data_IF_698387879636
#
_entry.id   IF_698387879636
#
_cell.length_a   1.000
_cell.length_b   1.000
_cell.length_c   1.000
_cell.angle_alpha   90.00
_cell.angle_beta   90.00
_cell.angle_gamma   90.00
#
_symmetry.space_group_name_H-M   'P 1'
#
loop_
_entity.id
_entity.type
_entity.pdbx_description
1 polymer ?
#
# COMPACT_ATOMS: atom_id res chain seq x y z
N UNK A 1 -0.28 -11.61 6.05
CA UNK A 1 -0.90 -12.14 5.01
C UNK A 1 -0.55 -13.38 4.48
N UNK A 2 -2.10 -14.33 3.89
CA UNK A 2 -1.75 -15.70 3.87
C UNK A 2 -1.15 -16.12 2.69
N UNK A 3 -0.59 -17.19 2.24
CA UNK A 3 -0.31 -17.57 0.60
C UNK A 3 -1.04 -18.13 -0.22
N UNK A 4 -1.39 -17.12 -1.42
CA UNK A 4 -2.33 -16.83 -2.23
C UNK A 4 -3.31 -15.49 -2.26
N UNK A 5 -3.31 -15.14 -1.02
CA UNK A 5 -3.07 -13.64 -0.75
C UNK A 5 -3.37 -12.46 -1.44
N UNK A 6 -4.26 -11.57 -1.98
CA UNK A 6 -4.25 -10.11 -2.30
C UNK A 6 -4.38 -9.03 -1.47
N UNK A 7 -3.60 -8.17 -1.90
CA UNK A 7 -3.59 -7.24 -0.99
C UNK A 7 -3.44 -5.55 -1.87
N UNK A 8 -4.86 -4.68 -1.64
CA UNK A 8 -4.32 -3.57 -2.61
C UNK A 8 -4.44 -2.36 -1.58
N UNK A 9 -3.59 -1.31 -2.03
CA UNK A 9 -3.00 -0.48 -1.60
C UNK A 9 -2.60 0.69 -1.52
N UNK A 10 -2.75 2.05 -1.36
CA UNK A 10 -2.41 2.80 -1.62
C UNK A 10 -0.69 3.61 -1.37
N UNK A 11 0.14 3.82 -2.16
CA UNK A 11 0.84 3.91 -1.40
C UNK A 11 1.65 5.34 -1.68
N UNK A 12 2.10 6.28 -1.06
CA UNK A 12 2.60 7.69 -1.68
C UNK A 12 1.97 8.33 -0.13
N UNK A 13 2.92 9.64 -0.39
CA UNK A 13 1.43 10.81 0.59
C UNK A 13 0.66 11.90 -0.46
N UNK A 14 1.00 12.91 -0.84
CA UNK A 14 0.08 13.55 -1.93
C UNK A 14 -0.69 12.75 -3.19
N UNK A 15 0.39 12.45 -4.16
CA UNK A 15 0.16 11.59 -4.97
C UNK A 15 0.54 10.35 -4.48
N UNK A 16 -0.64 9.17 -4.90
CA UNK A 16 -0.36 8.09 -4.27
C UNK A 16 -0.08 7.16 -5.11
N UNK A 17 0.01 5.71 -5.54
CA UNK A 17 0.19 4.76 -6.59
C UNK A 17 -0.94 3.75 -5.88
N UNK A 18 -1.95 3.21 -6.69
CA UNK A 18 -2.54 1.80 -6.19
C UNK A 18 -1.63 0.91 -6.50
N UNK A 19 -0.78 -0.08 -5.21
CA UNK A 19 -0.61 -1.11 -5.74
C UNK A 19 -1.41 -2.49 -5.50
N UNK A 20 -1.65 -3.66 -6.29
CA UNK A 20 -1.98 -4.71 -6.06
C UNK A 20 -0.34 -5.77 -5.86
N UNK A 21 -0.34 -6.02 -4.15
CA UNK A 21 0.21 -6.91 -3.92
C UNK A 21 -0.28 -8.45 -3.66
N UNK A 22 0.58 -9.48 -4.15
CA UNK A 22 0.01 -10.81 -4.44
C UNK A 22 1.52 -11.89 -3.23
N UNK A 23 1.00 -12.28 -2.64
CA UNK A 23 1.99 -13.50 -1.70
C UNK A 23 1.54 -14.50 -2.62
N UNK A 24 2.66 -15.47 -2.74
CA UNK A 24 2.61 -16.81 -3.65
C UNK A 24 2.44 -17.94 -2.63
N UNK A 25 2.55 -18.97 -3.11
CA UNK A 25 2.39 -19.99 -2.36
C UNK A 25 3.56 -20.48 -1.32
N UNK A 26 4.58 -20.14 -1.95
CA UNK A 26 5.86 -20.08 -1.42
C UNK A 26 6.42 -18.85 -0.63
N UNK A 27 5.40 -17.85 -0.36
CA UNK A 27 5.42 -17.02 0.28
C UNK A 27 6.16 -15.62 -0.25
N UNK A 28 6.62 -15.63 -1.83
CA UNK A 28 6.93 -14.70 -2.36
C UNK A 28 6.13 -13.55 -2.56
N UNK A 29 6.25 -12.08 -2.74
CA UNK A 29 5.86 -10.81 -2.67
C UNK A 29 6.12 -10.86 -3.97
N UNK A 30 5.29 -10.28 -5.02
CA UNK A 30 4.74 -9.59 -5.85
C UNK A 30 3.92 -8.65 -6.11
N UNK A 31 4.41 -6.95 -6.53
CA UNK A 31 3.60 -6.22 -6.50
C UNK A 31 3.56 -5.50 -8.29
N UNK A 32 2.18 -4.82 -8.24
CA UNK A 32 1.97 -4.25 -9.21
C UNK A 32 1.38 -3.18 -9.19
N UNK A 33 1.56 -1.73 -10.19
CA UNK A 33 1.08 -0.99 -10.33
C UNK A 33 -0.26 -0.88 -10.41
N UNK A 34 -0.79 0.45 -10.59
CA UNK A 34 -2.50 0.16 -11.34
C UNK A 34 -2.84 1.80 -11.48
N UNK A 35 -2.01 2.52 -11.22
CA UNK A 35 -2.55 3.77 -11.51
C UNK A 35 -2.71 4.87 -10.04
N UNK A 36 -1.84 5.61 -10.67
CA UNK A 36 -2.15 7.15 -9.50
C UNK A 36 -3.63 7.39 -9.21
N UNK A 37 -3.18 7.93 -7.45
CA UNK A 37 -4.93 7.91 -7.25
C UNK A 37 -4.42 8.63 -5.96
N UNK A 38 -5.32 9.36 -5.23
CA UNK A 38 -5.47 10.03 -4.23
C UNK A 38 -6.54 9.66 -3.29
N UNK A 39 -5.63 9.49 -2.10
CA UNK A 39 -6.75 9.01 -0.82
C UNK A 39 -6.41 9.93 0.69
N UNK A 40 -6.85 10.13 1.47
CA UNK A 40 -6.51 10.59 2.52
C UNK A 40 -4.94 9.36 3.55
N UNK A 41 -4.04 10.50 3.95
CA UNK A 41 -3.03 9.45 4.47
C UNK A 41 -3.06 8.44 5.66
N UNK A 42 -3.23 7.20 5.34
CA UNK A 42 -2.93 6.34 6.68
C UNK A 42 -2.34 6.74 8.10
N UNK A 43 -2.77 7.32 8.72
CA UNK A 43 -2.22 7.45 10.16
C UNK A 43 -2.54 6.14 10.77
N UNK A 44 -0.72 6.11 11.73
CA UNK A 44 -0.87 4.85 12.51
C UNK A 44 0.57 4.45 13.17
N UNK A 45 0.86 3.72 13.65
CA UNK A 45 2.05 3.29 14.26
C UNK A 45 3.22 3.19 13.20
N UNK A 46 2.56 2.30 11.89
CA UNK A 46 3.42 2.19 10.71
C UNK A 46 3.12 2.73 9.64
N UNK A 47 1.94 3.90 9.98
CA UNK A 47 1.46 5.19 9.19
C UNK A 47 2.47 6.38 8.98
N UNK A 48 1.75 7.58 8.49
CA UNK A 48 1.55 8.84 8.31
C UNK A 48 1.52 9.45 10.34
N UNK A 49 2.95 9.89 10.94
CA UNK A 49 2.45 10.75 12.42
C UNK A 49 1.53 11.66 11.91
N UNK A 50 0.55 12.04 13.21
CA UNK A 50 -0.59 13.43 13.17
C UNK A 50 0.42 14.32 13.09
N UNK A 51 0.64 15.31 12.44
CA UNK A 51 1.54 16.68 12.94
C UNK A 51 2.77 16.40 11.86
N UNK A 52 2.84 15.83 10.87
CA UNK A 52 3.86 16.10 9.64
C UNK A 52 2.84 16.04 8.43
N UNK A 53 2.03 17.13 7.98
CA UNK A 53 1.55 17.17 6.69
C UNK A 53 2.56 18.19 6.36
N UNK A 54 2.74 18.34 5.09
CA UNK A 54 4.02 19.06 4.16
C UNK A 54 2.77 20.45 4.11
#
# INVERSE_FOLDING_TARGET
MKPGGIMVIPVGSDSQELYKVKKDSEGKIYKKRKGGVAFVPLIGKYGFRKGLEC
#
